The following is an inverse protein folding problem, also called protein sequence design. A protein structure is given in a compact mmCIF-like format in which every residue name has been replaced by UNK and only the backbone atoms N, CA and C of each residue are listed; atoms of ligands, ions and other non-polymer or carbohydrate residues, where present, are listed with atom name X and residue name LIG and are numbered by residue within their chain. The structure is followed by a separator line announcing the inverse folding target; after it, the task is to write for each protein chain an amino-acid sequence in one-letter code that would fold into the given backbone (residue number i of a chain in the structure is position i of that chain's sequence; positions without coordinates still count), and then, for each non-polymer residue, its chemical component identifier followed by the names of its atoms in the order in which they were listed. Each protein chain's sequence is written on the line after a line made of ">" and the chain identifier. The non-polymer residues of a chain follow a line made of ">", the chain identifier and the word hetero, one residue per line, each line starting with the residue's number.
data_IF_222904422999
#
_entry.id   IF_222904422999
#
_cell.length_a   1.000
_cell.length_b   1.000
_cell.length_c   1.000
_cell.angle_alpha   90.00
_cell.angle_beta   90.00
_cell.angle_gamma   90.00
#
_symmetry.space_group_name_H-M   'P 1'
#
loop_
_entity.id
_entity.type
_entity.pdbx_description
1 polymer ?
#
# COMPACT_ATOMS: atom_id res chain seq x y z
N UNK A 1 16.48 20.75 1.28
CA UNK A 1 16.14 20.36 0.28
C UNK A 1 14.75 19.37 0.05
N UNK A 2 14.63 18.78 0.85
CA UNK A 2 13.53 17.83 0.81
C UNK A 2 12.07 19.05 0.93
N UNK A 3 11.98 20.17 1.73
CA UNK A 3 10.56 20.86 1.93
C UNK A 3 10.72 21.60 0.37
N UNK A 4 11.92 21.90 -0.30
CA UNK A 4 11.66 22.51 -1.58
C UNK A 4 11.15 21.64 -2.86
N UNK A 5 11.24 19.97 -2.74
CA UNK A 5 10.80 19.11 -3.52
C UNK A 5 9.17 18.64 -3.40
N UNK A 6 9.41 19.00 -1.97
CA UNK A 6 7.87 18.77 -1.04
C UNK A 6 6.94 20.21 -1.80
N UNK A 7 7.54 21.17 -1.66
CA UNK A 7 7.13 22.62 -2.13
C UNK A 7 6.25 22.08 -3.78
N UNK A 8 7.13 21.83 -4.55
CA UNK A 8 7.37 21.54 -5.83
C UNK A 8 6.31 20.50 -6.39
N UNK A 9 6.07 19.40 -5.69
CA UNK A 9 5.39 18.53 -5.69
C UNK A 9 3.69 18.51 -5.65
N UNK A 10 3.47 19.30 -5.09
CA UNK A 10 2.46 20.16 -4.41
C UNK A 10 1.61 21.41 -4.86
N UNK A 11 2.41 21.85 -5.79
CA UNK A 11 2.05 22.35 -6.90
C UNK A 11 1.60 21.93 -8.27
N UNK A 12 0.05 21.79 -8.63
CA UNK A 12 -0.34 21.42 -9.62
C UNK A 12 -0.01 21.98 -11.18
N UNK A 13 0.39 23.05 -11.05
CA UNK A 13 0.91 23.65 -12.63
C UNK A 13 1.92 23.27 -12.46
N UNK A 14 3.46 23.27 -11.74
CA UNK A 14 4.59 22.80 -11.88
C UNK A 14 5.09 21.44 -12.14
N UNK A 15 3.90 20.18 -11.57
CA UNK A 15 3.58 19.21 -11.95
C UNK A 15 3.40 18.84 -13.04
N UNK A 16 2.51 19.55 -13.52
CA UNK A 16 1.90 19.41 -14.70
C UNK A 16 2.83 19.79 -15.93
N UNK A 17 3.46 20.74 -15.92
CA UNK A 17 4.58 21.33 -16.52
C UNK A 17 5.40 20.16 -16.72
N UNK A 18 6.03 19.88 -15.80
CA UNK A 18 7.08 18.39 -15.50
C UNK A 18 6.92 17.34 -16.24
N UNK A 19 5.56 16.81 -16.00
CA UNK A 19 5.24 15.31 -16.77
C UNK A 19 4.74 15.83 -18.30
N UNK A 20 4.45 16.94 -18.63
CA UNK A 20 4.49 17.40 -20.48
C UNK A 20 5.85 18.00 -20.58
N UNK A 21 6.94 18.29 -19.78
CA UNK A 21 8.54 18.36 -20.55
C UNK A 21 9.20 16.70 -20.57
N UNK A 22 8.62 15.99 -19.55
CA UNK A 22 9.01 14.57 -19.71
C UNK A 22 8.41 13.76 -20.76
N UNK A 23 7.51 14.14 -21.01
CA UNK A 23 6.55 13.38 -22.11
C UNK A 23 7.03 13.85 -23.76
N UNK A 24 7.62 15.14 -23.57
CA UNK A 24 8.16 15.26 -24.67
C UNK A 24 9.46 14.88 -25.01
N UNK A 25 10.33 14.76 -23.84
CA UNK A 25 11.59 13.98 -24.09
C UNK A 25 11.39 12.82 -24.23
N UNK A 26 10.46 12.36 -23.54
CA UNK A 26 9.52 10.70 -24.19
C UNK A 26 10.17 10.31 -25.17
N UNK A 27 9.37 11.43 -26.16
CA UNK A 27 9.00 11.00 -27.34
C UNK A 27 10.35 11.08 -28.63
N UNK A 28 11.44 12.01 -27.65
CA UNK A 28 12.86 12.32 -28.45
C UNK A 28 13.79 11.18 -28.05
N UNK A 29 13.77 10.50 -26.61
CA UNK A 29 14.32 9.77 -26.60
C UNK A 29 14.14 8.78 -27.55
N UNK A 30 12.31 7.91 -27.77
CA UNK A 30 12.00 6.81 -27.87
C UNK A 30 12.81 6.69 -28.79
N UNK A 31 12.75 7.96 -30.26
CA UNK A 31 13.82 7.10 -31.55
C UNK A 31 15.08 7.14 -31.47
N UNK A 32 16.19 7.44 -30.34
CA UNK A 32 17.31 6.91 -30.24
C UNK A 32 17.39 5.56 -29.32
N UNK A 33 16.89 5.46 -28.30
CA UNK A 33 17.16 4.63 -27.28
C UNK A 33 16.26 3.77 -26.12
N UNK A 34 15.77 2.43 -27.00
CA UNK A 34 14.73 1.95 -25.54
C UNK A 34 14.68 1.71 -24.54
N UNK A 35 16.00 1.55 -23.52
CA UNK A 35 16.91 2.21 -22.27
C UNK A 35 16.04 3.73 -21.99
N UNK A 36 16.28 4.10 -22.55
CA UNK A 36 16.33 5.60 -22.04
C UNK A 36 14.80 6.13 -22.37
N UNK A 37 14.33 5.17 -23.11
CA UNK A 37 12.59 5.20 -22.78
C UNK A 37 11.98 5.09 -21.86
N UNK A 38 12.53 3.80 -21.21
CA UNK A 38 11.90 3.03 -19.87
C UNK A 38 12.17 3.62 -19.13
N UNK A 39 13.40 4.30 -18.69
CA UNK A 39 13.82 5.17 -17.21
C UNK A 39 12.67 6.40 -17.74
N UNK A 40 12.52 6.87 -18.51
CA UNK A 40 11.80 8.21 -18.53
C UNK A 40 9.76 7.38 -18.37
N UNK A 41 9.89 6.88 -18.72
CA UNK A 41 8.49 6.35 -18.53
C UNK A 41 8.31 6.15 -17.04
N UNK A 42 9.13 5.57 -16.32
CA UNK A 42 9.77 5.17 -15.32
C UNK A 42 9.67 6.59 -13.91
N UNK A 43 10.16 7.61 -14.48
CA UNK A 43 10.27 8.66 -14.28
C UNK A 43 9.11 9.26 -14.39
N UNK A 44 8.20 9.31 -15.45
CA UNK A 44 6.71 10.03 -15.64
C UNK A 44 5.56 9.23 -14.44
N UNK A 45 5.56 7.95 -14.44
CA UNK A 45 4.98 7.24 -13.34
C UNK A 45 5.13 7.49 -12.00
N UNK A 46 6.42 7.39 -11.28
CA UNK A 46 6.99 7.82 -10.30
C UNK A 46 5.98 9.33 -10.02
N UNK A 47 6.26 10.17 -11.13
CA UNK A 47 5.99 11.91 -10.48
C UNK A 47 4.50 11.92 -10.34
N UNK A 48 3.56 10.76 -10.92
CA UNK A 48 2.10 10.58 -11.39
C UNK A 48 1.49 10.02 -9.93
N UNK A 49 2.83 9.16 -9.88
CA UNK A 49 2.07 8.04 -8.41
C UNK A 49 2.25 8.93 -7.14
N UNK A 50 3.80 9.93 -7.06
CA UNK A 50 3.58 10.52 -6.04
C UNK A 50 3.03 11.47 -5.89
N UNK A 51 2.53 12.50 -7.11
CA UNK A 51 1.41 13.16 -7.08
C UNK A 51 0.21 12.57 -6.56
N UNK A 52 -0.35 11.64 -7.28
CA UNK A 52 -1.63 11.37 -6.89
C UNK A 52 -1.82 10.78 -5.02
N UNK A 53 -0.85 10.00 -4.47
CA UNK A 53 -0.61 9.27 -3.71
C UNK A 53 -0.43 10.72 -2.33
N UNK A 54 -0.41 11.72 -2.97
CA UNK A 54 0.12 13.34 -1.83
C UNK A 54 -1.28 13.66 -2.21
N UNK A 55 -1.99 14.15 -3.21
CA UNK A 55 -3.16 14.56 -3.09
C UNK A 55 -4.30 13.54 -2.47
N UNK A 56 -4.21 12.31 -2.55
CA UNK A 56 -5.58 11.48 -1.96
C UNK A 56 -4.75 11.82 -0.37
N UNK A 57 -3.86 11.45 0.03
CA UNK A 57 -3.25 11.73 1.81
C UNK A 57 -3.87 13.27 2.00
N UNK A 58 -3.47 14.10 1.58
CA UNK A 58 -4.12 15.49 1.58
C UNK A 58 -5.91 15.58 1.72
N UNK A 59 -6.52 14.83 0.75
CA UNK A 59 -8.12 14.66 0.96
C UNK A 59 -8.54 13.65 2.38
N UNK A 60 -7.21 12.81 2.74
CA UNK A 60 -7.65 11.83 3.61
C UNK A 60 -7.86 12.82 5.18
N UNK A 61 -8.98 13.39 5.38
CA UNK A 61 -8.82 13.85 6.57
C UNK A 61 -9.56 13.10 7.93
N UNK A 62 -10.43 12.19 7.27
CA UNK A 62 -11.49 11.31 8.49
C UNK A 62 -10.59 10.44 8.38
N UNK A 63 -11.20 9.23 9.70
CA UNK A 63 -10.62 7.76 9.69
C UNK A 63 -11.37 7.05 8.47
N UNK A 64 -12.89 7.45 7.92
CA UNK A 64 -13.07 6.42 6.98
C UNK A 64 -12.35 6.92 5.62
N UNK A 65 -11.79 7.61 5.51
CA UNK A 65 -10.74 7.91 4.45
C UNK A 65 -9.85 7.13 4.21
N UNK A 66 -9.00 7.44 5.53
CA UNK A 66 -8.07 6.27 5.82
C UNK A 66 -8.18 4.83 5.42
N UNK A 67 -8.81 4.49 6.47
CA UNK A 67 -9.38 3.02 6.31
C UNK A 67 -9.57 2.60 4.62
N UNK A 68 -10.26 3.36 3.84
CA UNK A 68 -10.76 3.50 2.40
C UNK A 68 -9.18 3.00 1.34
N UNK A 69 -8.86 4.34 2.20
CA UNK A 69 -6.73 4.61 1.35
C UNK A 69 -6.52 3.31 1.77
N UNK A 70 -6.12 2.57 3.04
CA UNK A 70 -5.43 1.59 3.45
C UNK A 70 -6.00 0.30 2.75
N UNK A 71 -6.40 0.72 2.53
CA UNK A 71 -7.86 -0.67 1.34
C UNK A 71 -7.11 -0.43 0.46
N UNK A 72 -6.96 0.40 -0.65
CA UNK A 72 -6.84 0.52 -1.90
C UNK A 72 -5.45 0.99 -2.17
N UNK A 73 -4.95 1.86 -1.81
CA UNK A 73 -3.75 2.25 -2.24
C UNK A 73 -2.45 1.45 -2.53
N UNK A 74 -2.60 0.67 -1.29
CA UNK A 74 -1.20 -0.52 -1.35
C UNK A 74 -1.06 -1.38 -2.35
N UNK A 75 -2.54 -1.70 -2.95
CA UNK A 75 -2.66 -2.55 -4.13
C UNK A 75 -1.80 -1.69 -5.33
N UNK A 76 -2.63 -0.57 -5.44
CA UNK A 76 -2.20 0.28 -6.79
C UNK A 76 -0.75 0.67 -6.82
N UNK A 77 -0.39 0.55 -5.41
CA UNK A 77 1.42 1.39 -5.53
C UNK A 77 1.88 -0.18 -5.30
N UNK A 78 1.66 -1.42 -4.93
CA UNK A 78 2.51 -2.81 -5.28
C UNK A 78 2.31 -3.43 -6.73
N UNK A 79 1.49 -3.16 -7.37
CA UNK A 79 1.14 -3.38 -8.91
C UNK A 79 2.44 -2.67 -10.10
N UNK A 80 2.95 -1.20 -9.31
CA UNK A 80 3.92 -0.83 -10.14
C UNK A 80 5.47 -1.73 -10.39
N UNK A 81 5.64 -2.36 -8.99
CA UNK A 81 6.90 -3.12 -9.17
C UNK A 81 6.61 -4.18 -9.55
N UNK A 82 5.47 -4.76 -9.69
CA UNK A 82 4.64 -5.96 -10.47
C UNK A 82 5.18 -6.05 -12.22
N UNK A 83 4.26 -4.59 -12.63
CA UNK A 83 4.44 -4.35 -13.81
C UNK A 83 6.17 -3.81 -14.22
N UNK A 84 7.13 -3.51 -13.58
CA UNK A 84 8.42 -3.40 -14.16
C UNK A 84 9.09 -4.59 -13.93
N UNK A 85 8.77 -6.02 -13.24
CA UNK A 85 9.37 -7.14 -13.35
C UNK A 85 8.91 -7.75 -14.71
N UNK A 86 7.48 -7.58 -14.96
CA UNK A 86 6.86 -8.21 -16.26
C UNK A 86 7.75 -7.93 -17.38
N UNK A 87 7.55 -6.53 -17.84
CA UNK A 87 8.43 -5.83 -18.67
C UNK A 87 10.09 -6.12 -18.70
N UNK A 88 10.94 -5.93 -17.96
CA UNK A 88 12.21 -6.09 -17.61
C UNK A 88 12.72 -7.94 -17.04
N UNK A 89 12.50 -8.40 -17.08
CA UNK A 89 11.94 -10.19 -16.98
C UNK A 89 11.81 -10.84 -18.06
N UNK A 90 10.51 -10.64 -18.77
CA UNK A 90 9.88 -11.29 -20.05
C UNK A 90 9.46 -12.64 -19.51
N UNK A 91 8.30 -12.99 -18.66
CA UNK A 91 7.73 -14.01 -18.18
C UNK A 91 6.58 -14.00 -17.19
N UNK A 92 5.97 -14.87 -17.23
CA UNK A 92 4.56 -14.92 -16.37
C UNK A 92 5.23 -14.32 -15.13
N UNK A 93 4.27 -13.14 -14.84
CA UNK A 93 4.47 -12.60 -12.78
C UNK A 93 4.36 -13.26 -12.37
N UNK A 94 3.18 -14.34 -12.14
CA UNK A 94 2.17 -15.27 -11.16
C UNK A 94 3.77 -16.56 -10.82
N UNK A 95 4.47 -17.09 -12.05
CA UNK A 95 5.33 -18.09 -11.97
C UNK A 95 6.78 -17.56 -11.05
N UNK A 96 6.81 -16.45 -11.31
CA UNK A 96 8.20 -16.09 -11.10
C UNK A 96 8.48 -15.61 -9.61
N UNK A 97 9.32 -16.56 -9.07
CA UNK A 97 9.56 -16.96 -7.45
C UNK A 97 10.05 -15.59 -6.80
N UNK A 98 10.20 -14.44 -7.00
CA UNK A 98 10.13 -13.28 -6.49
C UNK A 98 9.28 -12.30 -6.65
N UNK A 99 8.20 -12.61 -7.78
CA UNK A 99 7.34 -11.25 -7.88
C UNK A 99 6.20 -11.33 -6.72
N UNK A 100 5.82 -12.29 -5.94
CA UNK A 100 5.05 -12.12 -4.89
C UNK A 100 5.60 -11.45 -3.89
N UNK A 101 6.89 -12.08 -3.05
CA UNK A 101 7.56 -11.87 -2.09
C UNK A 101 7.90 -10.07 -2.28
N UNK A 102 7.91 -9.86 -3.59
CA UNK A 102 8.31 -8.54 -3.86
C UNK A 102 6.99 -7.48 -3.84
N UNK A 103 5.88 -8.22 -4.07
CA UNK A 103 4.60 -7.51 -4.12
C UNK A 103 4.24 -7.24 -2.14
N UNK A 104 4.15 -8.33 -1.78
CA UNK A 104 3.90 -8.00 -0.37
C UNK A 104 5.13 -6.90 0.00
N UNK A 105 6.46 -7.16 -0.38
CA UNK A 105 7.21 -6.21 0.71
C UNK A 105 6.74 -4.46 0.13
N UNK A 106 6.50 -4.11 -0.82
CA UNK A 106 6.04 -2.68 -1.25
C UNK A 106 4.47 -2.37 -0.41
N UNK A 107 3.46 -3.46 -0.76
CA UNK A 107 2.30 -4.01 -0.26
C UNK A 107 2.72 -3.29 1.59
N UNK A 108 3.25 -4.06 2.16
CA UNK A 108 3.90 -3.63 3.66
C UNK A 108 4.47 -2.38 3.46
N UNK A 109 5.82 -1.69 2.85
CA UNK A 109 6.12 -0.30 3.01
C UNK A 109 4.73 0.19 2.78
N UNK A 110 4.81 0.28 2.15
CA UNK A 110 2.93 1.02 2.00
C UNK A 110 2.18 1.66 3.38
N UNK A 111 1.82 0.48 4.13
CA UNK A 111 0.76 0.99 5.16
C UNK A 111 2.14 1.44 6.60
N UNK A 112 3.29 0.97 6.83
CA UNK A 112 4.30 1.54 7.29
C UNK A 112 4.33 2.71 6.95
N UNK A 113 4.55 3.52 5.65
CA UNK A 113 4.64 4.97 5.26
C UNK A 113 3.47 5.17 6.19
N UNK A 114 2.04 5.05 6.06
CA UNK A 114 0.95 5.45 5.86
C UNK A 114 0.63 6.02 7.38
N UNK A 115 0.98 5.24 8.23
CA UNK A 115 1.68 5.54 9.70
C UNK A 115 2.32 6.51 9.91
N UNK A 116 3.41 7.29 9.26
CA UNK A 116 4.16 8.22 9.43
C UNK A 116 3.78 9.09 9.15
N UNK A 117 2.67 9.60 7.59
CA UNK A 117 2.34 10.77 7.00
C UNK A 117 0.88 10.75 7.64
N UNK A 118 -0.11 9.55 8.21
CA UNK A 118 -1.54 10.62 8.58
C UNK A 118 -1.50 10.68 10.12
N UNK A 119 -2.70 11.53 10.38
CA UNK A 119 -2.81 11.90 12.09
C UNK A 119 -2.22 10.93 12.71
N UNK A 120 -1.95 11.01 13.85
CA UNK A 120 -1.60 9.87 14.70
C UNK A 120 -2.64 9.10 15.04
N UNK A 121 -3.49 9.78 15.58
CA UNK A 121 -5.11 9.58 16.72
C UNK A 121 -6.11 8.54 14.90
N UNK A 122 -5.73 9.48 14.56
CA UNK A 122 -7.26 9.42 13.02
C UNK A 122 -6.36 7.40 12.32
N UNK A 123 -5.31 7.67 12.14
CA UNK A 123 -3.90 6.40 11.63
C UNK A 123 -4.36 5.19 12.50
N UNK A 124 -3.77 5.55 13.63
CA UNK A 124 -4.40 4.37 14.99
C UNK A 124 -5.40 3.38 14.43
N UNK A 125 -6.93 4.33 14.71
CA UNK A 125 -8.28 3.71 14.77
C UNK A 125 -8.12 2.85 13.80
N UNK A 126 -7.96 3.58 12.38
CA UNK A 126 -8.29 3.29 10.98
C UNK A 126 -7.38 1.30 10.92
N UNK A 127 -6.04 1.60 11.72
CA UNK A 127 -5.28 0.53 11.56
C UNK A 127 -5.84 -0.79 12.67
N UNK A 128 -6.22 -0.46 13.63
CA UNK A 128 -7.18 -1.13 14.16
C UNK A 128 -7.88 -1.66 14.11
N UNK A 129 -9.00 -0.95 13.43
CA UNK A 129 -10.06 -1.16 12.67
C UNK A 129 -9.75 -2.45 11.62
N UNK A 130 -8.91 -2.08 10.57
CA UNK A 130 -8.84 -3.04 9.37
C UNK A 130 -8.39 -4.16 10.23
N UNK A 131 -7.42 -4.17 11.16
CA UNK A 131 -6.68 -5.71 11.67
C UNK A 131 -7.67 -6.61 12.29
N UNK A 132 -8.40 -5.67 13.41
CA UNK A 132 -9.56 -6.88 13.49
C UNK A 132 -10.55 -7.35 12.67
N UNK A 133 -10.57 -6.93 11.44
CA UNK A 133 -11.92 -7.41 10.38
C UNK A 133 -10.94 -8.82 9.49
N UNK A 134 -9.23 -8.39 9.77
CA UNK A 134 -8.56 -9.15 8.88
C UNK A 134 -8.45 -10.52 9.80
N UNK A 135 -7.93 -10.36 11.34
CA UNK A 135 -8.06 -11.36 12.19
C UNK A 135 -9.71 -12.49 12.11
N UNK A 136 -10.39 -11.47 11.98
CA UNK A 136 -11.59 -12.14 11.79
C UNK A 136 -12.01 -12.82 10.52
N UNK A 137 -11.44 -12.72 9.57
CA UNK A 137 -11.22 -13.04 8.33
C UNK A 137 -10.13 -14.50 8.75
N UNK A 138 -9.60 -14.55 8.98
CA UNK A 138 -8.47 -15.57 9.13
C UNK A 138 -9.06 -16.23 10.11
N UNK A 139 -9.95 -15.77 12.02
CA UNK A 139 -10.71 -16.66 12.37
C UNK A 139 -11.67 -17.54 11.48
N UNK A 140 -12.29 -16.98 10.56
CA UNK A 140 -13.58 -17.54 9.88
C UNK A 140 -12.40 -18.52 9.10
N UNK A 141 -11.49 -18.06 8.29
CA UNK A 141 -11.07 -19.23 7.35
C UNK A 141 -10.31 -20.35 8.33
N UNK A 142 -10.11 -20.40 9.39
CA UNK A 142 -9.68 -21.65 10.33
C UNK A 142 -11.05 -22.33 10.38
N UNK A 143 -11.39 -21.54 10.97
CA UNK A 143 -12.74 -22.75 10.97
C UNK A 143 -13.55 -23.50 9.75
N UNK A 144 -13.22 -22.95 8.51
CA UNK A 144 -13.67 -23.56 6.95
C UNK A 144 -12.73 -24.50 7.09
N UNK A 145 -11.46 -24.57 7.55
CA UNK A 145 -10.52 -25.17 7.31
C UNK A 145 -11.10 -27.00 8.62
N UNK A 146 -11.08 -26.38 9.35
CA UNK A 146 -11.66 -27.64 10.18
C UNK A 146 -12.50 -28.30 10.37
N UNK A 147 -13.73 -27.23 9.29
CA UNK A 147 -15.15 -27.94 9.29
C UNK A 147 -15.78 -27.32 8.03
N UNK A 148 -15.44 -28.09 6.92
CA UNK A 148 -15.61 -27.31 5.39
C UNK A 148 -17.44 -27.66 5.36
N UNK A 149 -17.99 -27.89 5.92
CA UNK A 149 -19.57 -28.40 6.21
C UNK A 149 -20.41 -26.79 5.82
N UNK A 150 -18.89 -25.85 6.93
CA UNK A 150 -19.44 -24.92 7.28
C UNK A 150 -19.12 -23.87 6.29
N UNK A 151 -18.44 -23.69 5.20
CA UNK A 151 -18.22 -23.30 3.83
C UNK A 151 -19.78 -23.30 3.38
N UNK A 152 -20.67 -24.23 3.34
CA UNK A 152 -22.20 -24.43 2.58
C UNK A 152 -22.51 -24.02 3.09
N UNK A 153 -22.60 -23.67 4.61
CA UNK A 153 -23.71 -22.76 5.08
C UNK A 153 -23.46 -20.89 4.89
N UNK A 154 -22.29 -20.56 4.91
CA UNK A 154 -22.07 -19.31 4.72
C UNK A 154 -22.10 -18.41 3.16
N UNK A 155 -21.50 -19.76 2.27
CA UNK A 155 -21.00 -19.33 0.97
C UNK A 155 -21.88 -20.29 -0.19
N UNK A 156 -23.03 -21.14 0.30
CA UNK A 156 -23.51 -22.09 -0.65
C UNK A 156 -24.02 -21.28 -2.00
N UNK A 157 -24.56 -20.78 -2.32
CA UNK A 157 -24.98 -19.48 -3.43
C UNK A 157 -23.57 -19.50 -4.11
N UNK A 158 -22.57 -19.27 -3.63
CA UNK A 158 -21.20 -18.18 -4.29
C UNK A 158 -20.48 -19.91 -4.92
N UNK A 159 -21.12 -21.32 -3.99
CA UNK A 159 -19.95 -22.17 -4.46
C UNK A 159 -20.61 -22.91 -5.59
N UNK A 160 -21.95 -23.11 -5.81
CA UNK A 160 -22.37 -23.18 -6.72
C UNK A 160 -22.33 -22.27 -8.23
N UNK A 161 -21.98 -21.44 -7.85
CA UNK A 161 -22.04 -20.53 -9.16
C UNK A 161 -20.34 -20.03 -9.83
N UNK A 162 -19.69 -21.19 -8.77
CA UNK A 162 -18.11 -21.32 -8.59
C UNK A 162 -17.37 -22.12 -9.73
N UNK A 163 -18.59 -23.11 -9.38
CA UNK A 163 -18.10 -24.78 -10.00
C UNK A 163 -18.54 -24.47 -11.60
N UNK A 164 -19.02 -23.48 -11.99
CA UNK A 164 -19.29 -23.01 -13.47
C UNK A 164 -17.69 -22.23 -14.07
N UNK A 165 -16.98 -22.36 -13.16
CA UNK A 165 -15.22 -21.47 -13.76
C UNK A 165 -14.17 -22.56 -14.57
N UNK A 166 -14.60 -24.03 -13.98
CA UNK A 166 -13.65 -24.46 -14.09
C UNK A 166 -12.17 -24.16 -13.00
N UNK A 167 -12.48 -23.53 -11.98
CA UNK A 167 -11.59 -23.16 -11.02
C UNK A 167 -12.02 -24.21 -9.74
N UNK A 168 -11.37 -25.17 -9.07
CA UNK A 168 -12.04 -25.50 -7.94
C UNK A 168 -11.34 -24.87 -6.91
N UNK A 169 -12.89 -24.95 -6.11
CA UNK A 169 -13.15 -24.02 -4.62
C UNK A 169 -11.67 -23.96 -4.13
N UNK A 170 -10.84 -25.09 -3.70
CA UNK A 170 -9.66 -24.70 -3.14
C UNK A 170 -8.40 -24.05 -3.63
N UNK A 171 -8.25 -24.06 -5.25
CA UNK A 171 -7.33 -23.16 -6.05
C UNK A 171 -8.00 -21.64 -5.56
N UNK A 172 -9.33 -20.89 -5.56
CA UNK A 172 -10.10 -19.94 -5.57
C UNK A 172 -9.75 -19.35 -3.93
N UNK A 173 -9.80 -20.30 -2.89
CA UNK A 173 -9.18 -19.57 -1.68
C UNK A 173 -7.62 -19.69 -1.20
N UNK A 174 -6.85 -20.76 -1.87
CA UNK A 174 -5.63 -20.36 -2.09
C UNK A 174 -4.74 -18.96 -2.17
N UNK A 175 -5.65 -18.44 -3.65
CA UNK A 175 -4.91 -17.07 -4.15
C UNK A 175 -5.87 -16.22 -3.43
N UNK A 176 -7.15 -16.37 -2.96
CA UNK A 176 -7.72 -15.18 -1.78
C UNK A 176 -6.80 -14.89 -0.86
N UNK A 177 -6.06 -16.10 -0.16
CA UNK A 177 -5.28 -16.02 1.02
C UNK A 177 -4.27 -15.55 0.72
N UNK A 178 -3.51 -16.42 -0.56
CA UNK A 178 -2.14 -15.42 -0.62
C UNK A 178 -2.01 -14.01 -1.08
N UNK A 179 -2.87 -13.46 -2.18
CA UNK A 179 -3.12 -13.10 -2.55
C UNK A 179 -3.56 -10.88 -2.11
N UNK A 180 -4.66 -11.92 -0.48
CA UNK A 180 -5.43 -10.77 -0.32
C UNK A 180 -5.11 -10.51 0.90
N UNK A 181 -5.22 -11.53 1.63
CA UNK A 181 -5.23 -11.85 3.20
C UNK A 181 -3.95 -12.36 3.67
N UNK A 182 -3.11 -12.55 3.19
CA UNK A 182 -1.41 -12.75 3.52
C UNK A 182 -0.81 -11.15 3.57
N UNK A 183 -1.04 -10.41 2.54
CA UNK A 183 -0.26 -8.37 2.78
C UNK A 183 -1.27 -8.22 3.72
N UNK A 184 -2.56 -7.94 3.98
CA UNK A 184 -3.22 -7.37 4.95
C UNK A 184 -2.82 -7.54 6.79
N UNK A 185 -2.74 -8.99 6.76
CA UNK A 185 -1.95 -9.24 7.77
C UNK A 185 -0.72 -8.86 8.54
N UNK A 186 0.26 -9.16 7.11
CA UNK A 186 1.50 -8.88 7.71
C UNK A 186 1.90 -6.92 7.36
N UNK A 187 1.00 -6.46 6.96
CA UNK A 187 0.95 -5.01 6.61
C UNK A 187 0.13 -4.67 7.94
N UNK A 188 -0.84 -5.02 8.31
CA UNK A 188 -1.40 -4.72 10.01
C UNK A 188 -0.10 -5.19 11.18
N UNK A 189 0.22 -6.07 11.22
CA UNK A 189 1.74 -6.38 11.87
C UNK A 189 2.29 -5.39 12.11
N UNK A 190 3.05 -4.96 10.72
CA UNK A 190 4.20 -4.05 11.11
C UNK A 190 3.85 -2.64 11.02
N UNK A 191 2.54 -2.35 10.50
CA UNK A 191 1.67 -1.16 11.11
C UNK A 191 1.73 -0.34 12.45
N UNK A 192 1.26 -2.27 13.29
CA UNK A 192 1.29 -1.33 14.76
C UNK A 192 2.53 -1.65 15.26
N UNK A 193 3.64 -2.00 14.99
CA UNK A 193 4.59 -1.82 15.26
C UNK A 193 5.40 -0.43 15.30
N UNK A 194 4.97 0.23 13.76
CA UNK A 194 4.97 1.67 13.36
C UNK A 194 4.54 2.45 14.29
N UNK A 195 3.36 2.45 14.52
CA UNK A 195 2.43 3.21 15.15
C UNK A 195 2.90 3.02 17.21
N UNK A 196 3.47 2.05 17.44
CA UNK A 196 4.12 1.72 18.74
C UNK A 196 5.37 2.94 18.89
N UNK A 197 6.11 2.64 17.68
CA UNK A 197 7.50 3.77 17.70
C UNK A 197 6.89 5.14 17.60
N UNK A 198 6.63 5.09 16.59
CA UNK A 198 5.83 6.58 16.18
C UNK A 198 5.17 7.02 17.98
N UNK A 199 4.45 6.20 18.29
CA UNK A 199 3.68 7.14 20.21
C UNK A 199 5.05 7.02 21.03
N UNK A 200 5.75 6.05 21.28
CA UNK A 200 7.44 6.73 21.58
C UNK A 200 7.81 7.69 21.21
N UNK A 201 8.19 7.42 20.29
CA UNK A 201 8.82 9.38 19.96
C UNK A 201 8.21 10.43 19.94
N UNK A 202 6.98 10.51 19.94
CA UNK A 202 5.92 11.81 20.54
C UNK A 202 5.72 11.73 22.19
N UNK A 203 6.06 10.52 22.66
CA UNK A 203 6.21 10.78 24.23
C UNK A 203 7.57 10.90 24.58
N UNK A 204 8.85 10.41 24.50
CA UNK A 204 10.07 11.20 24.80
C UNK A 204 9.87 12.32 24.24
N UNK A 205 9.45 13.45 22.82
CA UNK A 205 9.40 14.53 22.80
C UNK A 205 8.60 15.51 23.74
N UNK A 206 7.66 14.90 24.49
CA UNK A 206 6.74 15.10 25.60
C UNK A 206 7.43 16.11 26.52
N UNK A 207 8.52 14.76 26.97
CA UNK A 207 9.03 14.82 28.25
C UNK A 207 10.11 15.72 28.39
N UNK A 208 11.27 15.75 27.17
CA UNK A 208 12.07 16.56 26.78
C UNK A 208 11.78 18.00 27.03
N UNK A 209 10.51 18.42 26.73
CA UNK A 209 10.13 19.79 26.77
C UNK A 209 9.65 20.17 28.31
N UNK A 210 9.03 19.51 28.83
CA UNK A 210 9.16 19.55 30.23
C UNK A 210 9.95 19.65 30.93
N UNK A 211 11.31 19.04 30.73
CA UNK A 211 11.99 19.16 31.65
C UNK A 211 12.94 20.65 31.33
N UNK A 212 12.77 21.35 29.48
CA UNK A 212 13.26 22.23 29.32
C UNK A 212 12.56 23.43 29.73
N UNK A 213 11.58 23.39 30.14
CA UNK A 213 10.41 24.40 30.70
C UNK A 213 10.64 24.56 31.90
N UNK A 214 10.71 23.48 33.30
CA UNK A 214 11.67 23.45 34.53
C UNK A 214 12.97 24.40 34.78
N UNK A 215 14.12 23.92 33.32
CA UNK A 215 15.24 24.46 33.41
C UNK A 215 15.18 25.90 33.42
N UNK A 216 14.46 26.56 32.63
CA UNK A 216 14.16 28.08 32.66
C UNK A 216 13.44 28.85 33.84
N UNK A 217 13.33 28.55 34.48
CA UNK A 217 12.34 28.78 35.94
C UNK A 217 13.73 29.26 37.29
N UNK A 218 14.93 28.34 36.72
CA UNK A 218 16.16 28.89 37.74
C UNK A 218 17.29 29.43 37.06
#
# INVERSE_FOLDING_TARGET
>A
MLNKLFNYIDNEKYVSISLVVLFVLLFIVSKVTTLGTIILLYLIMGLFYLHIIRKSIRKSNTIFFQIIWLLIMPFIIALLPMLVIDIVIKGDIMENSFSTPLYILFFVLTWVFAVYVFEYSKIKVAIQFINASVLSILGITFLVYFNPEFLKILFGKLIEEIEFTSLSAESIFDILIRLITLPYFLACLWANFAIELRGYQISKKCERKMVSIQGTEN
#
